data_IF_558239800147
#
_entry.id   IF_558239800147
#
_cell.length_a   1.000
_cell.length_b   1.000
_cell.length_c   1.000
_cell.angle_alpha   90.00
_cell.angle_beta   90.00
_cell.angle_gamma   90.00
#
_symmetry.space_group_name_H-M   'P 1'
#
loop_
_entity.id
_entity.type
_entity.pdbx_description
1 polymer ?
#
# COMPACT_ATOMS: atom_id res chain seq x y z
N UNK A 1 15.54 7.09 6.60
CA UNK A 1 16.32 5.93 6.24
C UNK A 1 16.33 6.20 5.08
N UNK A 2 17.47 6.11 3.89
CA UNK A 2 17.57 5.63 2.96
C UNK A 2 16.46 4.77 2.42
N UNK A 3 15.66 4.43 1.17
CA UNK A 3 15.14 2.79 0.99
C UNK A 3 16.24 2.03 0.70
N UNK A 4 17.31 2.45 0.06
CA UNK A 4 18.76 1.26 -0.07
C UNK A 4 18.94 0.47 1.57
N UNK A 5 19.07 1.41 2.69
CA UNK A 5 18.97 0.81 4.16
C UNK A 5 17.99 -0.25 4.66
N UNK A 6 16.39 -0.02 3.96
CA UNK A 6 15.55 -0.19 4.18
C UNK A 6 15.35 -1.77 3.49
N UNK A 7 15.88 -1.54 2.40
CA UNK A 7 15.85 -2.94 1.35
C UNK A 7 17.09 -4.08 1.72
N UNK A 8 18.23 -3.30 2.81
CA UNK A 8 19.10 -4.52 2.37
C UNK A 8 18.78 -4.95 3.93
N UNK A 9 18.10 -4.47 5.30
CA UNK A 9 17.59 -5.09 6.15
C UNK A 9 16.27 -6.03 5.53
N UNK A 10 15.65 -5.73 5.00
CA UNK A 10 14.21 -6.88 4.57
C UNK A 10 14.87 -7.44 4.23
N UNK A 11 15.94 -7.82 3.14
CA UNK A 11 16.34 -8.61 2.13
C UNK A 11 17.40 -9.69 3.29
N UNK A 12 17.85 -9.26 4.40
CA UNK A 12 18.48 -9.93 5.77
C UNK A 12 17.09 -10.88 6.46
N UNK A 13 15.93 -10.18 6.35
CA UNK A 13 15.14 -10.85 7.14
C UNK A 13 14.26 -12.16 6.29
N UNK A 14 14.56 -11.65 4.75
CA UNK A 14 13.67 -12.88 4.11
C UNK A 14 14.72 -13.85 4.01
N UNK A 15 15.83 -13.76 4.14
CA UNK A 15 17.00 -14.74 3.87
C UNK A 15 17.19 -15.42 5.30
N UNK A 16 16.36 -15.03 6.44
CA UNK A 16 16.71 -15.42 7.79
C UNK A 16 15.37 -16.61 7.38
N UNK A 17 14.25 -15.32 6.78
CA UNK A 17 13.08 -16.39 7.17
C UNK A 17 13.20 -17.44 5.66
N UNK A 18 13.66 -17.38 4.87
CA UNK A 18 14.17 -18.88 4.13
C UNK A 18 14.89 -20.03 4.95
N UNK A 19 15.94 -19.67 5.76
CA UNK A 19 16.85 -20.29 6.46
C UNK A 19 16.00 -21.45 7.48
N UNK A 20 15.16 -20.39 8.17
CA UNK A 20 14.50 -21.23 8.91
C UNK A 20 13.14 -21.63 8.22
N UNK A 21 13.01 -21.60 7.75
CA UNK A 21 11.19 -22.33 6.44
C UNK A 21 11.98 -23.24 6.23
N UNK A 22 13.40 -23.60 5.75
CA UNK A 22 14.20 -24.72 5.22
C UNK A 22 14.75 -25.72 6.73
N UNK A 23 14.66 -25.20 7.52
CA UNK A 23 15.20 -25.51 8.97
C UNK A 23 13.13 -26.23 9.62
N UNK A 24 12.63 -25.46 9.63
CA UNK A 24 10.67 -26.67 10.08
C UNK A 24 10.93 -27.17 8.75
N UNK A 25 11.20 -27.52 7.50
CA UNK A 25 10.59 -28.30 6.56
C UNK A 25 12.26 -29.09 6.18
N UNK A 26 13.06 -29.67 7.55
CA UNK A 26 14.05 -30.21 6.59
C UNK A 26 13.29 -31.75 6.29
N UNK A 27 12.20 -32.55 7.39
CA UNK A 27 12.16 -33.61 6.92
C UNK A 27 11.46 -33.98 5.78
N UNK A 28 10.71 -32.51 4.57
CA UNK A 28 9.92 -32.54 3.54
C UNK A 28 11.09 -32.33 2.17
N UNK A 29 12.05 -32.24 2.30
CA UNK A 29 13.40 -31.50 1.77
C UNK A 29 12.69 -30.34 1.52
N UNK A 30 12.27 -29.29 2.26
CA UNK A 30 12.22 -27.92 1.62
C UNK A 30 10.58 -28.20 0.75
N UNK A 31 9.99 -29.31 0.84
CA UNK A 31 8.85 -29.07 -0.33
C UNK A 31 7.57 -28.79 1.01
N UNK A 32 6.76 -27.38 0.59
CA UNK A 32 5.84 -26.86 0.91
C UNK A 32 4.96 -26.81 0.08
N UNK A 33 3.88 -26.62 0.05
CA UNK A 33 2.87 -26.34 -1.22
C UNK A 33 2.30 -24.61 -0.62
N UNK A 34 2.38 -24.68 1.12
CA UNK A 34 1.42 -23.99 0.97
C UNK A 34 2.78 -23.01 1.94
N UNK A 35 4.07 -23.03 1.24
CA UNK A 35 4.64 -22.33 1.73
C UNK A 35 4.17 -20.31 2.19
N UNK A 36 4.17 -19.55 1.64
CA UNK A 36 3.08 -18.69 1.32
C UNK A 36 2.22 -18.11 2.73
N UNK A 37 1.84 -19.43 3.50
CA UNK A 37 1.21 -18.99 4.18
C UNK A 37 2.52 -19.29 6.13
N UNK A 38 2.85 -19.94 5.57
CA UNK A 38 4.41 -20.33 6.87
C UNK A 38 5.06 -18.79 6.63
N UNK A 39 5.68 -18.37 5.82
CA UNK A 39 6.40 -17.21 5.48
C UNK A 39 5.05 -15.71 6.12
N UNK A 40 3.87 -15.85 5.84
CA UNK A 40 3.29 -15.14 6.33
C UNK A 40 3.15 -14.90 7.58
N UNK A 41 2.99 -16.04 8.44
CA UNK A 41 3.00 -16.40 9.92
C UNK A 41 4.11 -15.84 10.44
N UNK A 42 5.66 -16.11 9.74
CA UNK A 42 6.72 -15.79 10.74
C UNK A 42 7.10 -14.47 10.11
N UNK A 43 6.71 -13.87 9.02
CA UNK A 43 7.26 -12.46 8.63
C UNK A 43 5.81 -11.45 9.69
N UNK A 44 4.93 -11.89 9.77
CA UNK A 44 3.85 -10.48 10.10
C UNK A 44 4.52 -9.59 10.86
N UNK A 45 4.54 -10.02 11.96
CA UNK A 45 4.95 -8.94 13.39
C UNK A 45 6.73 -8.40 12.74
N UNK A 46 7.23 -9.40 12.47
CA UNK A 46 8.80 -9.22 11.71
C UNK A 46 8.40 -7.74 10.95
N UNK A 47 7.93 -8.02 9.92
CA UNK A 47 7.64 -6.21 8.86
C UNK A 47 6.91 -5.49 9.10
N UNK A 48 6.38 -5.16 10.77
CA UNK A 48 6.37 -3.62 11.25
C UNK A 48 6.88 -2.79 11.10
N UNK A 49 8.74 -2.79 11.22
CA UNK A 49 9.76 -1.90 10.95
C UNK A 49 9.71 -1.19 9.85
N UNK A 50 9.15 -1.98 8.90
CA UNK A 50 9.20 -1.89 7.41
C UNK A 50 7.82 -0.84 6.65
N UNK A 51 6.55 -1.64 7.26
CA UNK A 51 5.38 -0.87 6.74
C UNK A 51 4.53 0.23 7.17
N UNK A 52 4.04 0.95 6.22
CA UNK A 52 3.80 2.19 6.82
C UNK A 52 1.94 2.03 7.33
N UNK A 53 1.61 0.48 6.94
CA UNK A 53 0.41 0.48 7.96
C UNK A 53 0.08 -1.00 8.16
N UNK A 54 -0.96 -1.36 9.30
CA UNK A 54 -0.97 -2.92 9.75
C UNK A 54 -1.61 -3.58 7.96
N UNK A 55 -0.64 -4.72 8.27
CA UNK A 55 -0.57 -6.05 6.73
C UNK A 55 -1.41 -6.69 7.49
N UNK A 56 -2.71 -7.33 6.40
CA UNK A 56 -3.55 -8.67 6.55
C UNK A 56 -2.21 -9.49 6.36
N UNK A 57 -2.65 -11.02 7.16
CA UNK A 57 -1.79 -12.09 6.65
C UNK A 57 -2.25 -12.49 5.18
N UNK A 58 -3.49 -12.30 4.94
CA UNK A 58 -3.82 -12.33 3.07
C UNK A 58 -3.18 -11.41 2.37
N UNK A 59 -3.02 -10.64 2.47
CA UNK A 59 -2.39 -9.55 1.89
C UNK A 59 -0.71 -9.93 1.78
N UNK A 60 0.09 -10.28 2.51
CA UNK A 60 1.24 -10.52 2.69
C UNK A 60 1.37 -11.41 1.84
N UNK A 61 0.11 -12.93 2.05
CA UNK A 61 0.50 -13.88 1.49
C UNK A 61 0.50 -14.19 -0.03
N UNK A 62 -0.62 -12.15 -0.16
CA UNK A 62 -0.95 -12.38 -1.95
C UNK A 62 0.69 -11.77 -2.59
N UNK A 63 1.37 -10.85 -1.73
CA UNK A 63 2.63 -9.93 -1.86
C UNK A 63 3.79 -10.97 -2.14
N UNK A 64 3.67 -12.17 -1.57
CA UNK A 64 4.84 -12.90 -1.29
C UNK A 64 4.50 -13.74 -2.67
N UNK A 65 3.19 -13.85 -3.35
CA UNK A 65 3.28 -14.80 -4.50
C UNK A 65 3.32 -14.35 -5.71
N UNK A 66 2.79 -13.12 -5.67
CA UNK A 66 3.18 -12.10 -6.34
C UNK A 66 4.55 -12.09 -6.99
N UNK A 67 5.67 -11.51 -5.80
CA UNK A 67 6.79 -11.65 -5.94
C UNK A 67 7.82 -12.17 -6.48
N UNK A 68 7.22 -13.92 -6.15
CA UNK A 68 7.97 -15.06 -6.59
C UNK A 68 7.82 -15.49 -8.15
N UNK A 69 5.93 -15.18 -8.58
CA UNK A 69 5.74 -15.27 -9.91
C UNK A 69 6.41 -14.39 -10.73
N UNK A 70 6.64 -12.83 -10.56
CA UNK A 70 7.33 -12.11 -11.12
C UNK A 70 8.68 -12.35 -11.04
N UNK A 71 9.43 -12.59 -10.11
CA UNK A 71 10.63 -13.24 -10.37
C UNK A 71 11.36 -14.13 -10.75
N UNK A 72 10.11 -15.14 -11.01
CA UNK A 72 10.62 -16.65 -12.17
C UNK A 72 10.11 -16.37 -13.38
N UNK A 73 8.92 -15.39 -13.55
CA UNK A 73 9.07 -14.98 -14.89
C UNK A 73 9.91 -14.10 -15.55
N UNK A 74 10.31 -12.80 -14.95
CA UNK A 74 11.52 -12.42 -15.40
C UNK A 74 12.90 -12.80 -15.26
N UNK A 75 13.19 -14.34 -14.83
CA UNK A 75 14.51 -14.41 -15.26
C UNK A 75 15.49 -13.51 -14.69
N UNK A 76 14.77 -13.36 -13.20
CA UNK A 76 15.82 -11.78 -12.45
C UNK A 76 17.44 -12.56 -12.03
N UNK A 77 18.17 -12.04 -12.43
CA UNK A 77 19.54 -12.27 -11.98
C UNK A 77 19.76 -11.80 -10.97
N UNK A 78 18.64 -11.07 -10.04
CA UNK A 78 18.85 -10.79 -9.08
C UNK A 78 18.63 -11.96 -7.74
N UNK A 79 19.25 -12.12 -6.85
CA UNK A 79 18.93 -12.94 -5.59
C UNK A 79 17.74 -12.67 -5.00
N UNK A 80 16.52 -13.91 -5.05
CA UNK A 80 15.25 -13.72 -4.88
C UNK A 80 15.25 -12.92 -3.07
N UNK A 81 16.28 -12.99 -2.49
CA UNK A 81 15.94 -12.26 -0.77
C UNK A 81 15.97 -10.51 -1.61
N UNK A 82 16.57 -10.04 -1.97
CA UNK A 82 16.80 -8.63 -2.57
C UNK A 82 15.49 -8.32 -3.41
N UNK A 83 15.30 -8.92 -4.17
CA UNK A 83 14.04 -9.07 -4.95
C UNK A 83 13.08 -8.79 -4.64
N UNK A 84 12.65 -9.87 -3.98
CA UNK A 84 11.65 -9.36 -2.99
C UNK A 84 11.46 -8.43 -1.46
N UNK A 85 12.55 -8.21 -1.30
CA UNK A 85 12.40 -6.58 -0.43
C UNK A 85 12.30 -5.48 -0.88
N UNK A 86 12.91 -5.24 -2.29
CA UNK A 86 12.65 -4.20 -3.31
C UNK A 86 11.47 -4.15 -3.67
N UNK A 87 10.68 -4.99 -3.87
CA UNK A 87 9.20 -5.25 -4.22
C UNK A 87 8.35 -5.12 -2.85
N UNK A 88 8.98 -5.43 -1.35
CA UNK A 88 8.06 -5.18 -0.42
C UNK A 88 8.45 -3.19 -0.30
N UNK A 89 9.61 -2.92 -0.34
CA UNK A 89 9.13 -1.75 -0.48
C UNK A 89 8.58 -0.62 -1.23
N UNK A 90 8.16 -1.07 -2.09
CA UNK A 90 7.95 -0.70 -3.25
C UNK A 90 5.88 -0.89 -3.44
N UNK A 91 5.47 -1.66 -2.20
CA UNK A 91 4.44 -2.14 -2.77
C UNK A 91 3.77 -1.84 -1.31
N UNK A 92 4.14 -2.16 -0.21
CA UNK A 92 4.26 -1.84 1.51
C UNK A 92 5.02 -0.94 2.24
N UNK A 93 6.32 -0.18 1.62
CA UNK A 93 6.59 0.42 2.41
C UNK A 93 6.01 1.78 2.59
N UNK A 94 6.91 2.41 3.38
CA UNK A 94 6.51 4.12 3.51
C UNK A 94 6.24 4.62 1.77
N UNK A 95 5.12 4.76 1.81
CA UNK A 95 5.37 5.99 0.23
C UNK A 95 6.57 7.16 0.86
N UNK A 96 7.18 7.31 -0.49
CA UNK A 96 8.14 8.57 -0.33
C UNK A 96 7.15 10.15 0.34
N UNK A 97 7.95 10.67 1.16
CA UNK A 97 6.45 11.09 2.04
C UNK A 97 6.33 12.15 0.88
N UNK A 98 5.08 12.49 1.50
CA UNK A 98 4.40 13.30 -0.36
C UNK A 98 4.98 14.49 -0.43
N UNK A 99 5.50 14.68 -1.67
CA UNK A 99 5.80 16.44 -1.77
C UNK A 99 4.63 16.95 -2.23
N UNK A 100 4.19 17.91 -1.96
CA UNK A 100 3.01 18.56 -1.44
C UNK A 100 2.24 18.77 -2.63
N UNK A 101 1.70 17.63 -2.73
CA UNK A 101 0.61 16.84 -3.25
C UNK A 101 -0.81 17.61 -3.29
N UNK A 102 -1.86 17.93 -4.08
CA UNK A 102 -3.17 18.45 -4.10
C UNK A 102 -3.62 17.90 -3.75
N UNK A 103 -4.73 17.78 -3.29
CA UNK A 103 -5.72 16.38 -2.84
C UNK A 103 -7.00 17.37 -2.64
N UNK A 104 -7.85 16.51 -3.58
CA UNK A 104 -9.52 16.76 -3.49
C UNK A 104 -10.08 15.43 -3.63
N UNK A 105 -10.77 15.93 -2.51
CA UNK A 105 -12.13 14.53 -2.39
C UNK A 105 -13.68 15.11 -3.12
N UNK A 106 -14.02 14.01 -3.93
CA UNK A 106 -15.08 14.10 -4.73
C UNK A 106 -16.01 13.33 -3.47
N UNK A 107 -16.87 13.72 -3.19
CA UNK A 107 -18.15 13.63 -2.42
C UNK A 107 -19.41 14.02 -2.57
N UNK A 108 -20.54 13.56 -1.23
CA UNK A 108 -21.93 14.59 -1.13
C UNK A 108 -22.22 14.48 0.05
N UNK A 109 -23.14 15.10 0.55
CA UNK A 109 -22.93 15.23 2.30
C UNK A 109 -24.34 14.04 2.82
N UNK A 110 -25.04 13.48 1.58
CA UNK A 110 -25.59 11.88 2.60
C UNK A 110 -24.43 10.54 2.36
N UNK A 111 -23.68 11.01 1.77
CA UNK A 111 -22.65 9.38 1.79
C UNK A 111 -22.23 8.74 2.62
N UNK A 112 -22.47 8.04 3.35
CA UNK A 112 -22.16 7.31 4.60
C UNK A 112 -20.45 6.88 4.28
N UNK A 113 -20.12 6.56 3.06
CA UNK A 113 -18.56 6.33 3.36
C UNK A 113 -17.76 7.56 2.75
N UNK A 114 -18.40 8.63 2.79
CA UNK A 114 -17.24 9.81 2.53
C UNK A 114 -17.65 10.26 3.77
N UNK A 115 -18.12 10.17 4.85
CA UNK A 115 -17.63 10.30 6.34
C UNK A 115 -16.98 9.44 6.70
N UNK A 116 -16.34 8.59 6.51
CA UNK A 116 -15.31 7.89 7.02
C UNK A 116 -13.91 8.69 6.28
N UNK A 117 -13.71 9.16 5.23
CA UNK A 117 -12.64 9.61 4.80
C UNK A 117 -12.50 10.63 5.74
N UNK A 118 -13.84 11.63 5.44
CA UNK A 118 -13.76 12.81 6.25
C UNK A 118 -13.27 13.57 7.67
N UNK A 119 -13.65 12.16 8.55
CA UNK A 119 -13.21 11.42 9.71
C UNK A 119 -11.44 11.22 9.51
N UNK A 120 -11.25 10.99 8.71
CA UNK A 120 -9.93 10.65 8.46
C UNK A 120 -9.03 11.61 8.24
N UNK A 121 -9.46 12.76 6.99
CA UNK A 121 -9.22 14.16 7.16
C UNK A 121 -8.72 15.13 8.11
N UNK A 122 -10.01 14.90 8.82
CA UNK A 122 -10.44 15.93 9.82
C UNK A 122 -8.98 15.59 11.39
N UNK A 123 -8.91 14.26 11.37
CA UNK A 123 -7.99 13.18 12.39
C UNK A 123 -6.49 13.41 12.39
N UNK A 124 -5.73 13.69 10.65
CA UNK A 124 -4.86 14.03 10.49
C UNK A 124 -4.84 15.50 10.57
N UNK A 125 -5.62 16.16 10.18
CA UNK A 125 -5.08 17.89 10.09
C UNK A 125 -4.98 18.28 8.46
N UNK A 126 -5.35 17.57 7.54
CA UNK A 126 -5.39 17.82 6.40
C UNK A 126 -6.30 18.78 5.86
N UNK A 127 -5.22 19.59 4.58
CA UNK A 127 -5.66 20.78 3.82
C UNK A 127 -6.76 19.88 2.52
N UNK A 128 -7.85 19.41 2.24
CA UNK A 128 -8.01 18.94 1.31
C UNK A 128 -9.01 19.41 0.98
N UNK A 129 -9.22 19.79 -0.24
CA UNK A 129 -10.32 20.43 -1.17
C UNK A 129 -11.50 19.72 -1.40
N UNK A 130 -12.79 20.33 -0.85
CA UNK A 130 -13.64 19.35 -1.08
C UNK A 130 -15.02 19.49 -2.29
N UNK A 131 -14.66 18.43 -3.38
CA UNK A 131 -15.75 18.96 -4.46
C UNK A 131 -17.17 18.49 -4.41
N UNK A 132 -18.44 19.18 -4.34
CA UNK A 132 -19.36 18.58 -3.88
C UNK A 132 -20.05 18.14 -5.53
N UNK A 133 -20.12 16.74 -5.82
CA UNK A 133 -20.56 16.34 -6.86
C UNK A 133 -22.58 16.49 -7.09
N UNK A 134 -23.04 17.24 -6.21
CA UNK A 134 -24.04 17.35 -6.44
C UNK A 134 -24.84 18.80 -6.28
N UNK A 135 -23.79 19.52 -5.70
CA UNK A 135 -24.19 21.24 -5.80
C UNK A 135 -23.02 21.62 -6.59
N UNK A 136 -22.05 21.36 -7.19
CA UNK A 136 -21.54 21.69 -8.52
C UNK A 136 -21.40 20.76 -9.90
N UNK A 137 -22.01 20.81 -10.94
CA UNK A 137 -21.90 20.18 -11.83
C UNK A 137 -20.55 19.69 -12.37
N UNK A 138 -19.44 20.82 -12.47
CA UNK A 138 -18.42 20.58 -13.00
C UNK A 138 -17.61 19.56 -12.20
N UNK A 139 -17.57 19.26 -11.14
CA UNK A 139 -17.19 18.49 -10.40
C UNK A 139 -17.74 17.15 -10.63
N UNK A 140 -19.03 17.15 -10.89
CA UNK A 140 -19.86 15.67 -11.40
C UNK A 140 -18.95 15.42 -12.88
N UNK A 141 -18.95 15.83 -14.02
CA UNK A 141 -18.53 16.06 -15.01
C UNK A 141 -17.10 15.80 -15.43
N UNK A 142 -16.07 16.61 -14.32
CA UNK A 142 -15.05 16.01 -14.19
C UNK A 142 -14.73 14.25 -14.03
N UNK A 143 -15.21 14.12 -12.27
CA UNK A 143 -15.13 12.65 -11.85
C UNK A 143 -15.62 11.89 -13.20
N UNK A 144 -16.64 12.16 -13.89
CA UNK A 144 -16.93 11.30 -14.60
C UNK A 144 -16.44 10.82 -16.13
N UNK A 145 -15.76 12.28 -16.38
CA UNK A 145 -14.21 12.08 -17.73
C UNK A 145 -13.57 11.47 -16.67
N UNK A 146 -12.75 11.55 -15.82
CA UNK A 146 -11.50 11.01 -15.58
C UNK A 146 -11.69 9.24 -14.92
N UNK A 147 -13.05 8.96 -14.81
CA UNK A 147 -13.03 7.28 -14.06
C UNK A 147 -13.94 6.66 -15.19
N UNK A 148 -15.03 7.56 -15.81
CA UNK A 148 -16.34 6.80 -16.48
C UNK A 148 -17.24 6.48 -15.32
N UNK A 149 -17.39 6.81 -14.56
CA UNK A 149 -18.30 6.54 -13.41
C UNK A 149 -18.26 7.66 -12.11
N UNK A 150 -19.11 7.70 -11.77
CA UNK A 150 -19.94 9.17 -10.83
C UNK A 150 -19.90 8.57 -9.06
N UNK A 151 -19.17 7.52 -9.10
CA UNK A 151 -19.36 6.72 -7.26
C UNK A 151 -18.50 7.32 -6.65
N UNK A 152 -19.07 7.54 -5.61
CA UNK A 152 -17.97 8.23 -4.17
C UNK A 152 -17.52 7.63 -3.16
N UNK A 153 -16.67 7.89 -2.48
CA UNK A 153 -15.91 8.57 -2.19
C UNK A 153 -14.59 8.49 -3.15
N UNK A 154 -14.14 9.54 -3.89
CA UNK A 154 -13.11 9.46 -4.77
C UNK A 154 -11.59 10.51 -4.10
N UNK A 155 -10.89 9.87 -4.33
CA UNK A 155 -9.87 11.50 -3.79
C UNK A 155 -9.13 11.41 -5.10
N UNK A 156 -8.89 12.72 -5.31
CA UNK A 156 -7.63 13.23 -6.54
C UNK A 156 -6.50 13.39 -5.60
N UNK A 157 -5.77 13.15 -6.29
CA UNK A 157 -4.47 13.58 -5.79
C UNK A 157 -3.28 13.57 -6.94
N UNK A 158 -2.96 14.81 -6.83
CA UNK A 158 -2.21 15.54 -7.76
C UNK A 158 -0.44 15.86 -7.44
N UNK A 159 0.41 15.39 -8.05
CA UNK A 159 1.78 15.16 -7.93
C UNK A 159 2.25 16.70 -8.25
N UNK A 160 3.27 16.90 -7.48
CA UNK A 160 3.81 18.66 -8.03
C UNK A 160 4.40 18.80 -9.68
N UNK A 161 4.13 17.44 -10.05
CA UNK A 161 5.20 17.48 -11.69
C UNK A 161 3.38 17.64 -12.44
N UNK A 162 2.38 17.89 -12.24
CA UNK A 162 0.97 18.16 -12.51
C UNK A 162 0.54 16.66 -12.61
N UNK A 163 0.75 15.05 -12.48
CA UNK A 163 0.03 13.77 -13.13
C UNK A 163 -0.73 13.90 -11.77
N UNK A 164 -2.00 13.50 -12.35
CA UNK A 164 -3.26 12.96 -11.50
C UNK A 164 -3.43 11.69 -11.60
N UNK A 165 -3.32 11.42 -9.82
CA UNK A 165 -3.76 9.98 -9.53
C UNK A 165 -5.11 9.90 -9.10
N UNK A 166 -6.18 8.61 -8.94
CA UNK A 166 -7.65 8.86 -8.57
C UNK A 166 -7.90 7.32 -7.78
N UNK A 167 -7.86 7.60 -6.65
CA UNK A 167 -8.66 6.63 -5.42
C UNK A 167 -10.00 6.38 -5.57
N UNK A 168 -10.42 5.30 -5.42
CA UNK A 168 -11.87 5.36 -5.04
C UNK A 168 -12.09 4.32 -4.10
N UNK A 169 -12.88 3.92 -3.06
CA UNK A 169 -12.89 3.04 -2.17
C UNK A 169 -12.78 4.09 -0.78
N UNK A 170 -13.66 4.03 0.13
CA UNK A 170 -13.34 4.45 1.68
C UNK A 170 -12.26 4.15 2.17
N UNK A 171 -11.97 3.06 2.44
CA UNK A 171 -11.41 2.19 2.95
C UNK A 171 -9.99 2.42 2.76
N UNK A 172 -9.68 2.24 0.97
CA UNK A 172 -8.43 2.42 0.42
C UNK A 172 -8.12 4.01 0.59
N UNK A 173 -8.44 4.70 0.49
CA UNK A 173 -8.66 6.26 0.88
C UNK A 173 -8.08 6.20 1.98
N UNK A 174 -8.72 6.07 3.30
CA UNK A 174 -8.34 6.06 4.50
C UNK A 174 -7.45 5.50 4.96
N UNK A 175 -6.70 4.17 4.87
CA UNK A 175 -5.68 3.83 4.66
C UNK A 175 -4.21 4.99 4.20
N UNK A 176 -4.40 4.93 2.95
CA UNK A 176 -3.69 5.81 2.21
C UNK A 176 -3.17 7.26 2.50
N UNK A 177 -4.18 7.99 3.34
CA UNK A 177 -4.15 8.45 4.40
C UNK A 177 -3.74 9.19 5.54
N UNK A 178 -3.69 7.54 6.25
CA UNK A 178 -3.07 7.45 7.27
C UNK A 178 -1.78 6.49 7.24
N UNK A 179 -1.09 6.46 6.01
CA UNK A 179 0.07 5.23 5.87
C UNK A 179 0.97 7.03 5.28
N UNK A 180 0.49 7.51 4.50
CA UNK A 180 1.15 8.90 3.76
C UNK A 180 1.84 10.34 4.61
N UNK A 181 0.67 10.48 5.11
CA UNK A 181 0.11 11.94 6.23
C UNK A 181 0.04 11.26 7.64
N UNK A 182 0.03 10.28 8.50
CA UNK A 182 -0.49 9.84 9.50
C UNK A 182 1.25 9.80 10.42
N UNK A 183 1.66 10.80 11.21
CA UNK A 183 2.57 10.79 11.79
C UNK A 183 2.79 9.35 12.71
N UNK A 184 3.88 8.71 12.51
CA UNK A 184 4.50 7.60 13.04
C UNK A 184 4.16 7.50 14.63
N UNK A 185 2.85 7.60 15.43
CA UNK A 185 2.71 7.74 16.71
C UNK A 185 4.15 7.44 17.43
N UNK A 186 4.56 8.26 18.18
CA UNK A 186 5.79 8.64 19.03
C UNK A 186 5.38 7.27 20.50
#
# INVERSE_FOLDING_TARGET
MSNEVNVERLAALFKQTGEAHHQAFLQTNGEDPEWPLWYAEYLQDRLTPFLAAPLTRSRLVFCLIGAEDEHRATKSETPWPDYYARRFIECLGPAQKPEKDALSLYYFDGCPFCVRVHRAIDALGLEVELRNIYTDPAHLAELREARGRTTVPVLRITSPDGEDRWMPESADIVRYLQATYGQAAA
#
